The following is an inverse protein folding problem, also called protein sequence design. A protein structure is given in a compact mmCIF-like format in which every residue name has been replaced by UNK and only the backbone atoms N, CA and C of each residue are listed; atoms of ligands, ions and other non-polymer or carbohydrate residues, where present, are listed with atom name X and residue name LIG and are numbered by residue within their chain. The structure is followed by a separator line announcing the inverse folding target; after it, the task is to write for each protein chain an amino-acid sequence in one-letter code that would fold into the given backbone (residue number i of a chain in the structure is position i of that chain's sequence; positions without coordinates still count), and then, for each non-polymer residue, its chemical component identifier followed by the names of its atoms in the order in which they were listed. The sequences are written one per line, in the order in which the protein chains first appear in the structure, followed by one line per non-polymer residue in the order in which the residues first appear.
data_IF_442370950658
#
_entry.id   IF_442370950658
#
_cell.length_a   1.000
_cell.length_b   1.000
_cell.length_c   1.000
_cell.angle_alpha   90.00
_cell.angle_beta   90.00
_cell.angle_gamma   90.00
#
_symmetry.space_group_name_H-M   'P 1'
#
loop_
_entity.id
_entity.type
_entity.pdbx_description
1 polymer ?
2 non-polymer ?
3 non-polymer ?
4 water ?
#
# COMPACT_ATOMS: atom_id res chain seq x y z
CA UNK A 14 5.65 -2.95 -2.34
C UNK A 14 4.34 -2.49 -1.71
N UNK A 16 2.67 -0.07 -2.85
CA UNK A 16 2.79 1.39 -2.93
C UNK A 16 2.00 1.96 -4.13
N UNK A 17 1.41 1.11 -4.96
CA UNK A 17 0.49 1.56 -6.01
C UNK A 17 -0.86 1.72 -5.38
N UNK A 18 -1.26 2.95 -5.13
CA UNK A 18 -2.43 3.24 -4.31
C UNK A 18 -3.35 4.24 -4.97
N UNK A 19 -4.64 4.11 -4.70
CA UNK A 19 -5.66 5.00 -5.24
C UNK A 19 -5.69 6.36 -4.61
N UNK A 20 -5.65 7.38 -5.43
CA UNK A 20 -5.76 8.74 -5.01
C UNK A 20 -7.13 9.36 -5.36
N UNK A 21 -7.75 8.90 -6.46
CA UNK A 21 -9.05 9.38 -6.86
C UNK A 21 -9.73 8.27 -7.65
N UNK A 22 -10.99 8.50 -8.03
CA UNK A 22 -11.84 7.50 -8.72
C UNK A 22 -11.15 6.73 -9.86
N UNK A 23 -10.40 7.44 -10.70
CA UNK A 23 -9.78 6.81 -11.86
C UNK A 23 -8.26 6.91 -11.83
N UNK A 24 -7.69 7.18 -10.66
CA UNK A 24 -6.28 7.56 -10.56
C UNK A 24 -5.54 6.83 -9.42
N UNK A 25 -4.57 6.03 -9.77
CA UNK A 25 -3.57 5.45 -8.84
C UNK A 25 -2.28 6.26 -8.93
N UNK A 26 -1.55 6.34 -7.83
CA UNK A 26 -0.21 6.92 -7.84
C UNK A 26 0.80 5.88 -7.32
N UNK A 27 2.06 6.11 -7.60
CA UNK A 27 3.12 5.20 -7.16
C UNK A 27 4.46 5.90 -7.14
N UNK A 28 5.42 5.38 -6.36
CA UNK A 28 6.80 5.68 -6.53
C UNK A 28 7.35 5.08 -7.80
N UNK A 29 8.64 5.26 -8.05
CA UNK A 29 9.23 4.87 -9.33
C UNK A 29 8.92 3.44 -9.74
N UNK A 30 8.40 3.29 -10.94
CA UNK A 30 8.07 1.98 -11.47
C UNK A 30 9.33 1.26 -11.92
N UNK A 31 9.24 -0.07 -11.84
CA UNK A 31 10.30 -0.97 -12.28
C UNK A 31 9.66 -2.05 -13.13
N UNK A 32 10.48 -2.84 -13.82
CA UNK A 32 9.96 -3.97 -14.63
C UNK A 32 9.11 -4.92 -13.79
N UNK A 33 9.51 -5.11 -12.54
CA UNK A 33 8.81 -5.98 -11.64
C UNK A 33 7.39 -5.56 -11.34
N UNK A 34 7.02 -4.30 -11.64
CA UNK A 34 5.66 -3.83 -11.40
C UNK A 34 4.64 -4.25 -12.44
N UNK A 35 5.08 -4.84 -13.54
CA UNK A 35 4.18 -5.25 -14.62
C UNK A 35 3.03 -6.12 -14.16
N UNK A 36 3.31 -7.13 -13.33
CA UNK A 36 2.26 -8.04 -12.86
C UNK A 36 1.14 -7.30 -12.16
N UNK A 37 1.48 -6.44 -11.20
CA UNK A 37 0.45 -5.77 -10.44
C UNK A 37 -0.31 -4.78 -11.33
N UNK A 38 0.43 -4.13 -12.23
CA UNK A 38 -0.19 -3.16 -13.14
C UNK A 38 -1.24 -3.85 -14.02
N UNK A 39 -0.89 -5.04 -14.51
CA UNK A 39 -1.82 -5.83 -15.35
C UNK A 39 -3.04 -6.24 -14.53
N UNK A 40 -2.81 -6.63 -13.28
CA UNK A 40 -3.89 -7.06 -12.38
C UNK A 40 -4.88 -5.95 -12.07
N UNK A 41 -4.38 -4.72 -11.94
CA UNK A 41 -5.22 -3.58 -11.71
C UNK A 41 -5.89 -3.08 -12.99
N UNK A 42 -5.43 -3.57 -14.13
CA UNK A 42 -6.03 -3.21 -15.41
C UNK A 42 -5.77 -1.76 -15.81
N UNK A 43 -4.61 -1.26 -15.39
CA UNK A 43 -4.17 0.09 -15.74
C UNK A 43 -4.20 0.26 -17.26
N UNK A 44 -4.82 1.31 -17.73
CA UNK A 44 -4.83 1.58 -19.17
C UNK A 44 -3.98 2.76 -19.59
N UNK A 45 -3.66 3.66 -18.67
CA UNK A 45 -2.87 4.86 -18.98
C UNK A 45 -1.82 5.08 -17.90
N UNK A 46 -0.59 5.35 -18.34
CA UNK A 46 0.55 5.66 -17.48
C UNK A 46 0.96 7.10 -17.74
N UNK A 47 1.08 7.87 -16.66
CA UNK A 47 1.64 9.22 -16.68
C UNK A 47 2.91 9.21 -15.80
N UNK A 48 4.05 9.60 -16.37
CA UNK A 48 5.27 9.76 -15.66
C UNK A 48 5.56 11.19 -15.44
N UNK A 49 5.66 11.55 -14.17
CA UNK A 49 5.91 12.97 -13.79
C UNK A 49 7.34 13.29 -13.38
N UNK A 50 8.24 12.37 -13.74
CA UNK A 50 9.65 12.41 -13.35
C UNK A 50 10.50 12.64 -14.57
N UNK A 51 11.36 13.68 -14.53
CA UNK A 51 12.39 13.74 -15.59
C UNK A 51 13.26 12.49 -15.59
N UNK A 52 13.71 12.07 -16.78
CA UNK A 52 14.68 10.98 -16.86
C UNK A 52 16.00 11.45 -16.22
N UNK A 53 16.74 10.48 -15.68
CA UNK A 53 18.14 10.65 -15.22
C UNK A 53 18.24 11.46 -13.95
N UNK A 54 17.21 11.40 -13.10
CA UNK A 54 17.32 11.93 -11.76
C UNK A 54 18.25 11.07 -10.91
N UNK A 55 18.24 9.76 -11.12
CA UNK A 55 19.17 8.81 -10.45
C UNK A 55 19.73 7.85 -11.49
N UNK A 56 20.93 7.32 -11.22
CA UNK A 56 21.60 6.42 -12.17
C UNK A 56 20.85 5.14 -12.42
N UNK A 57 20.24 4.59 -11.37
CA UNK A 57 19.48 3.34 -11.46
C UNK A 57 18.12 3.51 -12.11
N UNK A 58 17.71 4.76 -12.31
CA UNK A 58 16.35 5.05 -12.71
C UNK A 58 16.05 4.65 -14.14
N UNK A 59 15.05 3.77 -14.32
CA UNK A 59 14.69 3.46 -15.70
C UNK A 59 14.15 4.69 -16.43
N UNK A 60 14.52 4.88 -17.69
CA UNK A 60 13.99 5.95 -18.53
C UNK A 60 12.53 5.65 -18.84
N UNK A 61 11.75 6.70 -19.06
CA UNK A 61 10.33 6.48 -19.36
C UNK A 61 10.14 5.60 -20.58
N UNK A 62 10.98 5.74 -21.61
CA UNK A 62 10.84 4.93 -22.81
C UNK A 62 10.95 3.44 -22.50
N UNK A 63 11.76 3.09 -21.53
CA UNK A 63 11.94 1.70 -21.16
C UNK A 63 10.77 1.19 -20.29
N UNK A 64 10.26 2.04 -19.42
CA UNK A 64 9.04 1.73 -18.69
C UNK A 64 7.91 1.46 -19.68
N UNK A 65 7.76 2.33 -20.67
CA UNK A 65 6.78 2.13 -21.72
C UNK A 65 6.96 0.78 -22.41
N UNK A 66 8.16 0.43 -22.80
CA UNK A 66 8.41 -0.89 -23.43
C UNK A 66 7.97 -2.05 -22.56
N UNK A 67 8.29 -2.01 -21.28
CA UNK A 67 7.96 -3.10 -20.37
C UNK A 67 6.45 -3.16 -20.17
N UNK A 68 5.81 -2.01 -20.02
CA UNK A 68 4.40 -2.00 -19.63
C UNK A 68 3.38 -2.09 -20.77
N UNK A 69 3.80 -1.89 -22.01
CA UNK A 69 2.94 -2.15 -23.16
C UNK A 69 2.55 -3.63 -23.21
N UNK A 70 3.36 -4.48 -22.60
CA UNK A 70 3.08 -5.90 -22.49
C UNK A 70 2.17 -6.20 -21.30
N UNK A 71 1.77 -5.16 -20.58
CA UNK A 71 0.96 -5.28 -19.35
C UNK A 71 -0.44 -4.69 -19.51
N UNK A 72 -0.85 -4.42 -20.76
CA UNK A 72 -2.18 -4.01 -21.08
C UNK A 72 -2.40 -2.51 -21.10
N UNK A 73 -1.33 -1.75 -20.85
CA UNK A 73 -1.41 -0.30 -20.80
C UNK A 73 -1.37 0.21 -22.23
N UNK A 74 -2.28 1.10 -22.59
CA UNK A 74 -2.44 1.56 -23.97
C UNK A 74 -2.08 3.02 -24.18
N UNK A 75 -2.09 3.82 -23.14
CA UNK A 75 -1.71 5.21 -23.22
C UNK A 75 -0.56 5.51 -22.32
N UNK A 76 0.38 6.33 -22.81
CA UNK A 76 1.60 6.68 -22.08
C UNK A 76 1.91 8.14 -22.28
N UNK A 77 2.15 8.85 -21.19
CA UNK A 77 2.45 10.27 -21.26
C UNK A 77 3.62 10.57 -20.36
N UNK A 78 4.66 11.22 -20.90
CA UNK A 78 5.76 11.73 -20.13
C UNK A 78 5.59 13.23 -19.86
N UNK A 79 5.26 13.54 -18.60
CA UNK A 79 4.94 14.91 -18.20
C UNK A 79 5.88 15.25 -17.06
N UNK A 80 7.16 15.40 -17.36
CA UNK A 80 8.12 15.61 -16.31
C UNK A 80 7.96 16.99 -15.63
N UNK A 81 8.04 16.99 -14.31
CA UNK A 81 8.11 18.20 -13.50
C UNK A 81 9.07 17.99 -12.34
N UNK A 82 9.41 19.08 -11.67
CA UNK A 82 9.96 19.01 -10.32
C UNK A 82 8.97 19.65 -9.34
N UNK A 83 8.91 19.14 -8.11
CA UNK A 83 7.93 19.65 -7.17
C UNK A 83 8.05 21.15 -7.01
N UNK A 84 9.29 21.61 -6.95
CA UNK A 84 9.63 23.02 -6.85
C UNK A 84 9.03 23.86 -7.99
N UNK A 85 9.11 23.35 -9.21
CA UNK A 85 8.79 24.16 -10.39
C UNK A 85 7.38 23.99 -10.92
N UNK A 86 6.54 23.19 -10.25
CA UNK A 86 5.17 22.98 -10.71
C UNK A 86 4.44 24.33 -10.79
N UNK A 87 3.87 24.61 -11.96
CA UNK A 87 3.13 25.82 -12.21
C UNK A 87 1.74 25.44 -12.69
N UNK A 88 0.92 26.48 -12.84
CA UNK A 88 -0.45 26.30 -13.30
C UNK A 88 -0.56 25.50 -14.60
N UNK A 89 0.33 25.76 -15.56
CA UNK A 89 0.34 25.03 -16.85
C UNK A 89 0.47 23.51 -16.60
N UNK A 90 1.32 23.14 -15.65
CA UNK A 90 1.48 21.71 -15.30
C UNK A 90 0.23 21.09 -14.70
N UNK A 91 -0.40 21.79 -13.78
CA UNK A 91 -1.58 21.31 -13.12
C UNK A 91 -2.72 21.04 -14.12
N UNK A 92 -2.97 22.01 -14.99
CA UNK A 92 -4.06 21.79 -15.95
C UNK A 92 -3.66 20.77 -17.04
N UNK A 93 -2.38 20.67 -17.42
CA UNK A 93 -1.98 19.58 -18.32
C UNK A 93 -2.25 18.19 -17.70
N UNK A 94 -1.98 18.04 -16.40
CA UNK A 94 -2.27 16.75 -15.74
C UNK A 94 -3.77 16.48 -15.75
N UNK A 95 -4.55 17.51 -15.39
CA UNK A 95 -6.00 17.39 -15.41
C UNK A 95 -6.54 16.94 -16.76
N UNK A 96 -6.02 17.55 -17.82
CA UNK A 96 -6.43 17.23 -19.18
C UNK A 96 -6.02 15.83 -19.59
N UNK A 97 -4.79 15.43 -19.26
CA UNK A 97 -4.34 14.09 -19.61
C UNK A 97 -5.25 13.06 -18.97
N UNK A 98 -5.59 13.26 -17.71
CA UNK A 98 -6.54 12.36 -17.06
C UNK A 98 -7.92 12.45 -17.72
N UNK A 99 -8.38 13.65 -18.04
CA UNK A 99 -9.73 13.79 -18.59
C UNK A 99 -9.93 13.04 -19.89
N UNK A 100 -8.87 12.94 -20.67
CA UNK A 100 -8.93 12.36 -22.00
C UNK A 100 -8.40 10.94 -22.04
N UNK A 101 -8.02 10.41 -20.87
CA UNK A 101 -7.40 9.09 -20.79
C UNK A 101 -8.40 7.94 -20.72
N UNK A 102 -7.97 6.77 -21.14
CA UNK A 102 -8.67 5.55 -20.76
C UNK A 102 -8.32 5.30 -19.30
N UNK A 103 -9.34 4.88 -18.56
CA UNK A 103 -9.20 4.59 -17.12
C UNK A 103 -9.03 3.11 -16.82
N UNK A 104 -8.37 2.79 -15.71
CA UNK A 104 -7.75 3.70 -14.77
C UNK A 104 -6.37 4.21 -15.24
N UNK A 105 -5.98 5.33 -14.64
CA UNK A 105 -4.68 5.99 -14.87
C UNK A 105 -3.78 5.66 -13.70
N UNK A 106 -2.50 5.38 -13.96
CA UNK A 106 -1.47 5.32 -12.92
C UNK A 106 -0.45 6.43 -13.23
N UNK A 107 -0.27 7.32 -12.26
CA UNK A 107 0.77 8.35 -12.34
C UNK A 107 1.89 8.03 -11.38
N UNK A 108 3.13 8.24 -11.79
CA UNK A 108 4.26 8.00 -10.89
C UNK A 108 5.36 9.08 -10.98
N UNK A 109 6.12 9.22 -9.92
CA UNK A 109 7.33 9.99 -10.01
C UNK A 109 8.31 9.18 -9.19
N UNK A 110 9.25 9.83 -8.54
CA UNK A 110 10.17 9.07 -7.70
C UNK A 110 9.43 8.48 -6.50
N UNK A 111 8.54 9.29 -5.91
CA UNK A 111 7.79 8.91 -4.72
C UNK A 111 6.28 8.95 -4.86
N UNK A 112 5.78 9.61 -5.91
CA UNK A 112 4.36 9.93 -6.01
C UNK A 112 4.02 11.32 -5.52
N UNK A 113 4.99 12.04 -4.97
CA UNK A 113 4.76 13.41 -4.47
C UNK A 113 4.29 14.34 -5.58
N UNK A 114 5.01 14.30 -6.70
CA UNK A 114 4.65 15.25 -7.78
C UNK A 114 3.27 14.99 -8.34
N UNK A 115 2.91 13.71 -8.52
CA UNK A 115 1.58 13.32 -8.97
C UNK A 115 0.51 13.87 -8.02
N UNK A 116 0.79 13.64 -6.73
CA UNK A 116 -0.17 14.03 -5.70
C UNK A 116 -0.31 15.55 -5.65
N UNK A 117 0.77 16.27 -5.90
CA UNK A 117 0.68 17.74 -5.96
C UNK A 117 -0.06 18.23 -7.19
N UNK A 118 0.18 17.65 -8.35
CA UNK A 118 -0.54 18.05 -9.54
C UNK A 118 -2.06 17.86 -9.33
N UNK A 119 -2.43 16.71 -8.77
CA UNK A 119 -3.82 16.40 -8.39
C UNK A 119 -4.30 17.41 -7.37
N UNK A 120 -3.49 17.61 -6.33
CA UNK A 120 -3.92 18.41 -5.17
C UNK A 120 -4.08 19.88 -5.47
N UNK A 121 -3.23 20.49 -6.27
CA UNK A 121 -3.38 21.90 -6.67
C UNK A 121 -4.70 22.13 -7.40
N UNK A 122 -5.11 21.14 -8.19
CA UNK A 122 -6.38 21.23 -8.93
C UNK A 122 -7.56 21.14 -7.98
N UNK A 123 -7.51 20.23 -7.01
CA UNK A 123 -8.54 20.08 -5.96
C UNK A 123 -8.65 21.37 -5.17
N UNK A 124 -7.53 22.02 -4.86
CA UNK A 124 -7.54 23.28 -4.14
C UNK A 124 -8.30 24.33 -4.91
N UNK A 125 -8.02 24.46 -6.20
CA UNK A 125 -8.77 25.37 -7.08
C UNK A 125 -10.26 25.08 -7.09
N UNK A 126 -10.64 23.81 -7.07
CA UNK A 126 -12.05 23.43 -7.05
C UNK A 126 -12.70 23.61 -5.70
N UNK A 127 -11.92 23.98 -4.68
CA UNK A 127 -12.46 24.28 -3.35
C UNK A 127 -12.34 23.18 -2.33
N UNK A 129 -10.92 21.54 0.80
CA UNK A 129 -10.09 22.11 1.84
C UNK A 129 -8.71 21.46 1.88
N UNK A 130 -7.73 22.24 2.27
CA UNK A 130 -6.33 21.80 2.20
C UNK A 130 -6.11 20.57 3.07
N UNK A 131 -6.71 20.54 4.27
CA UNK A 131 -6.56 19.37 5.12
C UNK A 131 -7.08 18.09 4.51
N UNK A 132 -8.15 18.21 3.73
CA UNK A 132 -8.73 17.08 3.00
C UNK A 132 -7.81 16.63 1.86
N UNK A 133 -7.25 17.59 1.15
CA UNK A 133 -6.22 17.26 0.10
C UNK A 133 -5.11 16.41 0.73
N UNK A 134 -4.59 16.92 1.85
CA UNK A 134 -3.51 16.25 2.52
C UNK A 134 -3.91 14.85 3.05
N UNK A 135 -5.10 14.77 3.61
CA UNK A 135 -5.59 13.49 4.10
C UNK A 135 -5.71 12.48 2.96
N UNK A 136 -6.27 12.92 1.84
CA UNK A 136 -6.46 12.02 0.69
C UNK A 136 -5.13 11.54 0.08
N UNK A 137 -4.15 12.46 -0.03
CA UNK A 137 -2.86 12.03 -0.54
C UNK A 137 -2.18 11.06 0.40
N UNK A 138 -2.36 11.32 1.70
CA UNK A 138 -1.76 10.43 2.71
C UNK A 138 -2.35 9.02 2.65
N UNK A 139 -3.64 8.98 2.29
CA UNK A 139 -4.33 7.71 2.07
C UNK A 139 -3.79 6.97 0.85
N UNK A 140 -3.10 7.70 -0.04
CA UNK A 140 -2.35 7.07 -1.11
C UNK A 140 -0.84 6.98 -0.89
N UNK A 141 -0.42 7.09 0.38
CA UNK A 141 0.91 6.80 0.74
C UNK A 141 1.88 7.98 0.63
N UNK A 142 1.33 9.19 0.45
CA UNK A 142 2.19 10.35 0.19
C UNK A 142 1.86 11.46 1.18
N UNK A 143 2.88 11.99 1.86
CA UNK A 143 2.72 13.06 2.80
C UNK A 143 2.99 14.42 2.11
N UNK A 144 1.96 15.25 2.01
CA UNK A 144 2.08 16.58 1.41
C UNK A 144 2.12 17.72 2.45
N UNK A 145 2.38 17.38 3.72
CA UNK A 145 2.35 18.39 4.78
C UNK A 145 3.33 19.54 4.54
N UNK A 146 4.48 19.23 3.93
CA UNK A 146 5.47 20.27 3.63
C UNK A 146 5.07 21.20 2.49
N UNK A 147 3.93 20.94 1.84
CA UNK A 147 3.40 21.77 0.76
C UNK A 147 2.11 22.46 1.14
N UNK A 148 1.77 22.44 2.43
CA UNK A 148 0.52 23.02 2.89
C UNK A 148 0.30 24.47 2.42
N UNK A 149 1.34 25.29 2.53
CA UNK A 149 1.22 26.72 2.17
C UNK A 149 0.93 26.92 0.68
N UNK A 150 1.64 26.17 -0.18
CA UNK A 150 1.41 26.26 -1.61
C UNK A 150 0.03 25.75 -1.98
N UNK A 151 -0.41 24.70 -1.28
CA UNK A 151 -1.74 24.20 -1.56
C UNK A 151 -2.80 25.26 -1.23
N UNK A 152 -2.62 25.90 -0.11
CA UNK A 152 -3.57 26.91 0.33
C UNK A 152 -3.63 28.02 -0.71
N UNK A 153 -2.48 28.47 -1.20
CA UNK A 153 -2.43 29.53 -2.21
C UNK A 153 -3.02 29.20 -3.57
N UNK A 154 -3.29 27.92 -3.81
CA UNK A 154 -3.98 27.52 -5.05
C UNK A 154 -5.50 27.60 -4.91
N UNK A 155 -6.00 27.82 -3.70
CA UNK A 155 -7.47 27.91 -3.50
C UNK A 155 -7.95 29.35 -3.68
N UNK A 156 -9.11 29.49 -4.29
CA UNK B 14 3.87 -24.51 18.22
C UNK B 14 2.61 -24.05 18.92
N UNK B 16 0.89 -21.62 17.83
CA UNK B 16 1.01 -20.15 17.76
C UNK B 16 0.26 -19.58 16.56
N UNK B 17 -0.33 -20.45 15.72
CA UNK B 17 -1.26 -19.98 14.68
C UNK B 17 -2.63 -19.86 15.30
N UNK B 18 -3.06 -18.63 15.56
CA UNK B 18 -4.22 -18.38 16.42
C UNK B 18 -5.18 -17.35 15.82
N UNK B 19 -6.45 -17.50 16.14
CA UNK B 19 -7.50 -16.67 15.57
C UNK B 19 -7.59 -15.29 16.21
N UNK B 20 -7.51 -14.28 15.37
CA UNK B 20 -7.63 -12.93 15.81
C UNK B 20 -9.01 -12.35 15.52
N UNK B 21 -9.65 -12.79 14.44
CA UNK B 21 -10.98 -12.30 14.06
C UNK B 21 -11.65 -13.40 13.24
N UNK B 22 -12.91 -13.16 12.87
CA UNK B 22 -13.75 -14.12 12.13
C UNK B 22 -13.04 -14.85 10.99
N UNK B 23 -12.32 -14.12 10.17
CA UNK B 23 -11.70 -14.77 8.99
C UNK B 23 -10.18 -14.67 9.01
N UNK B 24 -9.60 -14.43 10.17
CA UNK B 24 -8.21 -14.01 10.26
C UNK B 24 -7.45 -14.74 11.39
N UNK B 25 -6.48 -15.55 10.99
CA UNK B 25 -5.46 -16.09 11.90
C UNK B 25 -4.18 -15.26 11.81
N UNK B 26 -3.44 -15.21 12.92
CA UNK B 26 -2.11 -14.61 12.88
C UNK B 26 -1.08 -15.64 13.40
N UNK B 27 0.17 -15.37 13.10
CA UNK B 27 1.25 -16.27 13.48
C UNK B 27 2.58 -15.57 13.51
N UNK B 28 3.54 -16.10 14.29
CA UNK B 28 4.93 -15.80 14.08
C UNK B 28 5.47 -16.37 12.77
N UNK B 29 6.73 -16.13 12.51
CA UNK B 29 7.33 -16.48 11.21
C UNK B 29 7.03 -17.91 10.79
N UNK B 30 6.52 -18.07 9.58
CA UNK B 30 6.20 -19.39 9.05
C UNK B 30 7.45 -20.10 8.58
N UNK B 31 7.38 -21.42 8.68
CA UNK B 31 8.44 -22.32 8.21
C UNK B 31 7.79 -23.38 7.34
N UNK B 32 8.63 -24.17 6.67
CA UNK B 32 8.13 -25.27 5.85
C UNK B 32 7.28 -26.24 6.67
N UNK B 33 7.67 -26.43 7.90
CA UNK B 33 7.01 -27.29 8.85
C UNK B 33 5.59 -26.90 9.20
N UNK B 34 5.19 -25.66 8.87
CA UNK B 34 3.83 -25.21 9.16
C UNK B 34 2.80 -25.64 8.11
N UNK B 35 3.27 -26.20 6.99
CA UNK B 35 2.38 -26.55 5.88
C UNK B 35 1.24 -27.45 6.32
N UNK B 36 1.55 -28.43 7.16
CA UNK B 36 0.54 -29.40 7.59
C UNK B 36 -0.58 -28.72 8.36
N UNK B 37 -0.24 -27.88 9.34
CA UNK B 37 -1.27 -27.23 10.13
C UNK B 37 -2.08 -26.26 9.27
N UNK B 38 -1.38 -25.61 8.33
CA UNK B 38 -2.01 -24.63 7.46
C UNK B 38 -3.04 -25.33 6.57
N UNK B 39 -2.70 -26.51 6.04
CA UNK B 39 -3.65 -27.30 5.24
C UNK B 39 -4.85 -27.74 6.09
N UNK B 40 -4.56 -28.14 7.34
CA UNK B 40 -5.63 -28.57 8.27
C UNK B 40 -6.64 -27.47 8.59
N UNK B 41 -6.15 -26.24 8.74
CA UNK B 41 -7.02 -25.10 8.95
C UNK B 41 -7.73 -24.61 7.69
N UNK B 42 -7.30 -25.10 6.53
CA UNK B 42 -7.91 -24.73 5.27
C UNK B 42 -7.67 -23.26 4.91
N UNK B 43 -6.50 -22.75 5.30
CA UNK B 43 -6.12 -21.38 4.97
C UNK B 43 -6.13 -21.21 3.46
N UNK B 44 -6.80 -20.15 3.00
CA UNK B 44 -6.84 -19.87 1.56
C UNK B 44 -5.98 -18.67 1.16
N UNK B 45 -5.64 -17.79 2.09
CA UNK B 45 -4.86 -16.57 1.77
C UNK B 45 -3.82 -16.35 2.86
N UNK B 46 -2.58 -16.04 2.42
CA UNK B 46 -1.45 -15.72 3.28
C UNK B 46 -1.05 -14.28 3.04
N UNK B 47 -0.96 -13.51 4.11
CA UNK B 47 -0.40 -12.18 4.07
C UNK B 47 0.88 -12.18 4.91
N UNK B 48 2.01 -11.78 4.32
CA UNK B 48 3.24 -11.62 5.02
C UNK B 48 3.50 -10.18 5.29
N UNK B 49 3.62 -9.81 6.57
CA UNK B 49 3.81 -8.43 6.92
C UNK B 49 5.26 -8.10 7.29
N UNK B 50 6.18 -8.99 6.89
CA UNK B 50 7.59 -8.91 7.29
C UNK B 50 8.44 -8.65 6.07
N UNK B 51 9.27 -7.60 6.10
CA UNK B 51 10.29 -7.49 5.04
C UNK B 51 11.17 -8.75 5.02
N UNK B 52 11.56 -9.15 3.81
CA UNK B 52 12.57 -10.19 3.66
C UNK B 52 13.87 -9.68 4.27
N UNK B 53 14.66 -10.63 4.78
CA UNK B 53 16.05 -10.42 5.20
C UNK B 53 16.16 -9.64 6.51
N UNK B 54 15.17 -9.76 7.41
CA UNK B 54 15.34 -9.23 8.74
C UNK B 54 16.29 -10.11 9.54
N UNK B 55 16.28 -11.42 9.26
CA UNK B 55 17.25 -12.36 9.85
C UNK B 55 17.75 -13.32 8.79
N UNK B 56 18.96 -13.87 8.99
CA UNK B 56 19.55 -14.79 8.01
C UNK B 56 18.80 -16.11 7.90
N UNK B 57 18.23 -16.59 9.01
CA UNK B 57 17.43 -17.82 9.03
C UNK B 57 16.06 -17.69 8.41
N UNK B 58 15.63 -16.46 8.16
CA UNK B 58 14.28 -16.17 7.71
C UNK B 58 14.07 -16.51 6.24
N UNK B 59 13.13 -17.41 5.91
CA UNK B 59 12.91 -17.64 4.48
C UNK B 59 12.23 -16.47 3.81
N UNK B 60 12.62 -16.14 2.59
CA UNK B 60 11.98 -15.09 1.82
C UNK B 60 10.51 -15.47 1.63
N UNK B 61 9.67 -14.46 1.45
CA UNK B 61 8.26 -14.63 1.15
C UNK B 61 8.08 -15.60 -0.02
N UNK B 62 8.89 -15.43 -1.06
CA UNK B 62 8.76 -16.25 -2.26
C UNK B 62 8.89 -17.73 -1.97
N UNK B 63 9.72 -18.08 -1.02
CA UNK B 63 9.92 -19.48 -0.65
C UNK B 63 8.76 -19.99 0.19
N UNK B 64 8.25 -19.17 1.11
CA UNK B 64 7.04 -19.52 1.86
C UNK B 64 5.91 -19.79 0.89
N UNK B 65 5.73 -18.92 -0.07
CA UNK B 65 4.74 -19.10 -1.11
C UNK B 65 4.94 -20.44 -1.85
N UNK B 66 6.17 -20.74 -2.27
CA UNK B 66 6.49 -22.04 -2.90
C UNK B 66 6.05 -23.20 -2.07
N UNK B 67 6.44 -23.20 -0.81
CA UNK B 67 6.08 -24.26 0.11
C UNK B 67 4.57 -24.38 0.33
N UNK B 68 3.87 -23.26 0.47
CA UNK B 68 2.46 -23.31 0.91
C UNK B 68 1.42 -23.39 -0.22
N UNK B 69 1.84 -23.15 -1.46
CA UNK B 69 1.00 -23.41 -2.62
C UNK B 69 0.60 -24.89 -2.71
N UNK B 70 1.43 -25.76 -2.13
CA UNK B 70 1.13 -27.16 -2.03
C UNK B 70 0.25 -27.50 -0.83
N UNK B 71 -0.11 -26.47 -0.05
CA UNK B 71 -0.89 -26.64 1.20
C UNK B 71 -2.31 -26.09 1.09
N UNK B 72 -2.75 -25.83 -0.14
CA UNK B 72 -4.10 -25.39 -0.42
C UNK B 72 -4.32 -23.89 -0.43
N UNK B 73 -3.27 -23.12 -0.21
CA UNK B 73 -3.37 -21.67 -0.14
C UNK B 73 -3.39 -21.13 -1.56
N UNK B 74 -4.31 -20.26 -1.89
CA UNK B 74 -4.48 -19.78 -3.27
C UNK B 74 -4.13 -18.30 -3.45
N UNK B 75 -4.15 -17.52 -2.38
CA UNK B 75 -3.80 -16.11 -2.46
C UNK B 75 -2.63 -15.83 -1.58
N UNK B 76 -1.70 -15.01 -2.08
CA UNK B 76 -0.47 -14.67 -1.37
C UNK B 76 -0.19 -13.20 -1.54
N UNK B 77 0.03 -12.49 -0.45
CA UNK B 77 0.32 -11.07 -0.51
C UNK B 77 1.50 -10.75 0.37
N UNK B 78 2.49 -10.04 -0.18
CA UNK B 78 3.62 -9.55 0.60
C UNK B 78 3.41 -8.06 0.85
N UNK B 79 3.10 -7.75 2.13
CA UNK B 79 2.79 -6.40 2.59
C UNK B 79 3.75 -6.05 3.74
N UNK B 80 5.03 -5.87 3.41
CA UNK B 80 6.00 -5.66 4.44
C UNK B 80 5.84 -4.32 5.14
N UNK B 81 5.94 -4.33 6.47
CA UNK B 81 5.97 -3.12 7.29
C UNK B 81 6.95 -3.32 8.45
N UNK B 82 7.29 -2.25 9.14
CA UNK B 82 7.87 -2.34 10.48
C UNK B 82 6.88 -1.71 11.45
N UNK B 83 6.85 -2.23 12.68
CA UNK B 83 5.87 -1.75 13.63
C UNK B 83 5.98 -0.25 13.83
N UNK B 84 7.20 0.24 13.86
CA UNK B 84 7.44 1.66 14.09
C UNK B 84 6.91 2.50 12.91
N UNK B 85 6.96 1.98 11.68
CA UNK B 85 6.59 2.81 10.51
C UNK B 85 5.18 2.62 10.01
N UNK B 86 4.38 1.76 10.64
CA UNK B 86 3.01 1.55 10.23
C UNK B 86 2.23 2.90 10.24
N UNK B 87 1.56 3.18 9.12
CA UNK B 87 0.68 4.34 9.03
C UNK B 87 -0.72 3.92 8.61
N UNK B 88 -1.67 4.84 8.67
CA UNK B 88 -3.05 4.53 8.35
C UNK B 88 -3.22 3.90 6.93
N UNK B 89 -2.40 4.23 5.94
CA UNK B 89 -2.60 3.59 4.63
C UNK B 89 -2.18 2.13 4.64
N UNK B 90 -1.20 1.77 5.46
CA UNK B 90 -0.84 0.35 5.65
C UNK B 90 -2.02 -0.35 6.27
N UNK B 91 -2.65 0.29 7.25
CA UNK B 91 -3.83 -0.25 7.89
C UNK B 91 -4.94 -0.52 6.88
N UNK B 92 -5.20 0.47 6.03
CA UNK B 92 -6.26 0.30 5.03
C UNK B 92 -5.88 -0.71 3.94
N UNK B 93 -4.61 -0.77 3.56
CA UNK B 93 -4.17 -1.81 2.62
C UNK B 93 -4.45 -3.21 3.22
N UNK B 94 -4.13 -3.37 4.49
CA UNK B 94 -4.40 -4.69 5.13
C UNK B 94 -5.90 -5.02 5.17
N UNK B 95 -6.68 -3.99 5.50
CA UNK B 95 -8.14 -4.06 5.43
C UNK B 95 -8.60 -4.49 4.04
N UNK B 96 -8.11 -3.82 3.00
CA UNK B 96 -8.53 -4.15 1.66
C UNK B 96 -8.15 -5.57 1.24
N UNK B 97 -6.97 -6.01 1.66
CA UNK B 97 -6.49 -7.34 1.28
C UNK B 97 -7.40 -8.39 1.92
N UNK B 98 -7.73 -8.22 3.19
CA UNK B 98 -8.67 -9.15 3.84
C UNK B 98 -10.06 -9.07 3.20
N UNK B 99 -10.56 -7.87 2.93
CA UNK B 99 -11.88 -7.72 2.35
C UNK B 99 -12.07 -8.42 1.03
N UNK B 100 -11.01 -8.52 0.25
CA UNK B 100 -11.08 -9.09 -1.08
C UNK B 100 -10.56 -10.52 -1.10
N UNK B 101 -10.14 -11.04 0.04
CA UNK B 101 -9.51 -12.36 0.08
C UNK B 101 -10.48 -13.52 0.14
N UNK B 102 -10.06 -14.69 -0.31
CA UNK B 102 -10.74 -15.90 0.08
C UNK B 102 -10.37 -16.16 1.53
N UNK B 103 -11.34 -16.64 2.29
CA UNK B 103 -11.20 -16.91 3.72
C UNK B 103 -10.99 -18.40 4.02
N UNK B 104 -10.31 -18.73 5.13
CA UNK B 104 -9.67 -17.82 6.06
C UNK B 104 -8.33 -17.30 5.55
N UNK B 105 -7.93 -16.17 6.14
CA UNK B 105 -6.66 -15.51 5.91
C UNK B 105 -5.75 -15.85 7.08
N UNK B 106 -4.47 -16.09 6.78
CA UNK B 106 -3.39 -16.15 7.79
C UNK B 106 -2.40 -15.04 7.53
N UNK B 107 -2.21 -14.14 8.47
CA UNK B 107 -1.19 -13.09 8.41
C UNK B 107 -0.05 -13.43 9.37
N UNK B 108 1.19 -13.20 8.94
CA UNK B 108 2.31 -13.45 9.83
C UNK B 108 3.36 -12.34 9.71
N UNK B 109 4.14 -12.23 10.75
CA UNK B 109 5.38 -11.46 10.68
C UNK B 109 6.41 -12.22 11.53
N UNK B 110 7.39 -11.56 12.11
CA UNK B 110 8.32 -12.29 12.98
C UNK B 110 7.57 -12.90 14.15
N UNK B 111 6.64 -12.13 14.72
CA UNK B 111 5.92 -12.51 15.92
C UNK B 111 4.41 -12.49 15.82
N UNK B 112 3.86 -11.85 14.78
CA UNK B 112 2.44 -11.53 14.72
C UNK B 112 2.08 -10.14 15.21
N UNK B 113 3.03 -9.41 15.78
CA UNK B 113 2.80 -8.07 16.29
C UNK B 113 2.34 -7.13 15.19
N UNK B 114 3.03 -7.13 14.05
CA UNK B 114 2.64 -6.21 12.99
C UNK B 114 1.25 -6.49 12.44
N UNK B 115 0.94 -7.77 12.25
CA UNK B 115 -0.39 -8.17 11.78
C UNK B 115 -1.46 -7.65 12.75
N UNK B 116 -1.18 -7.87 14.02
CA UNK B 116 -2.12 -7.50 15.09
C UNK B 116 -2.31 -6.00 15.15
N UNK B 117 -1.25 -5.23 14.92
CA UNK B 117 -1.34 -3.78 14.89
C UNK B 117 -2.13 -3.31 13.68
N UNK B 118 -1.90 -3.89 12.52
CA UNK B 118 -2.64 -3.46 11.34
C UNK B 118 -4.13 -3.70 11.56
N UNK B 119 -4.48 -4.86 12.12
CA UNK B 119 -5.86 -5.17 12.52
C UNK B 119 -6.36 -4.22 13.58
N UNK B 120 -5.56 -4.01 14.59
CA UNK B 120 -5.97 -3.25 15.77
C UNK B 120 -6.16 -1.77 15.50
N UNK B 121 -5.32 -1.15 14.70
CA UNK B 121 -5.51 0.25 14.33
C UNK B 121 -6.87 0.44 13.64
N UNK B 122 -7.30 -0.56 12.89
CA UNK B 122 -8.56 -0.44 12.14
C UNK B 122 -9.72 -0.55 13.12
N UNK B 123 -9.62 -1.47 14.07
CA UNK B 123 -10.62 -1.66 15.12
C UNK B 123 -10.77 -0.38 15.92
N UNK B 124 -9.66 0.28 16.23
CA UNK B 124 -9.65 1.51 17.01
C UNK B 124 -10.44 2.58 16.23
N UNK B 125 -10.13 2.77 14.95
CA UNK B 125 -10.90 3.71 14.09
C UNK B 125 -12.39 3.39 14.10
N UNK B 126 -12.74 2.10 14.11
CA UNK B 126 -14.15 1.70 14.15
C UNK B 126 -14.83 1.87 15.50
N UNK B 127 -14.06 2.16 16.53
CA UNK B 127 -14.59 2.42 17.86
C UNK B 127 -14.43 1.32 18.88
N UNK B 129 -13.00 -0.40 21.92
CA UNK B 129 -12.14 0.17 22.97
C UNK B 129 -10.71 -0.41 22.95
N UNK B 130 -9.74 0.41 23.32
CA UNK B 130 -8.32 0.00 23.25
C UNK B 130 -8.05 -1.23 24.11
N UNK B 131 -8.62 -1.27 25.32
CA UNK B 131 -8.44 -2.42 26.16
C UNK B 131 -8.96 -3.72 25.53
N UNK B 132 -10.07 -3.63 24.78
CA UNK B 132 -10.60 -4.81 24.07
C UNK B 132 -9.71 -5.21 22.87
N UNK B 133 -9.21 -4.21 22.16
CA UNK B 133 -8.20 -4.49 21.09
C UNK B 133 -7.04 -5.32 21.68
N UNK B 134 -6.51 -4.82 22.80
CA UNK B 134 -5.39 -5.47 23.45
C UNK B 134 -5.73 -6.89 23.95
N UNK B 135 -6.94 -7.00 24.53
CA UNK B 135 -7.43 -8.29 25.02
C UNK B 135 -7.54 -9.32 23.88
N UNK B 136 -8.13 -8.89 22.76
CA UNK B 136 -8.34 -9.79 21.63
C UNK B 136 -7.00 -10.20 20.98
N UNK B 137 -6.06 -9.26 20.84
CA UNK B 137 -4.72 -9.65 20.35
C UNK B 137 -4.00 -10.62 21.29
N UNK B 138 -4.19 -10.40 22.59
CA UNK B 138 -3.55 -11.27 23.58
C UNK B 138 -4.10 -12.72 23.50
N UNK B 139 -5.40 -12.79 23.21
CA UNK B 139 -6.08 -14.04 22.95
C UNK B 139 -5.53 -14.77 21.71
N UNK B 140 -4.90 -14.01 20.80
CA UNK B 140 -4.19 -14.60 19.69
C UNK B 140 -2.66 -14.69 19.87
N UNK B 141 -2.20 -14.59 21.12
CA UNK B 141 -0.84 -14.79 21.46
C UNK B 141 0.10 -13.59 21.30
N UNK B 142 -0.47 -12.39 21.19
CA UNK B 142 0.32 -11.18 20.91
C UNK B 142 -0.04 -10.09 21.92
N UNK B 143 0.98 -9.56 22.61
CA UNK B 143 0.80 -8.48 23.56
C UNK B 143 1.07 -7.12 22.89
N UNK B 144 0.02 -6.30 22.83
CA UNK B 144 0.10 -4.98 22.25
C UNK B 144 0.10 -3.87 23.31
N UNK B 145 0.38 -4.19 24.57
CA UNK B 145 0.32 -3.17 25.62
C UNK B 145 1.29 -2.01 25.37
N UNK B 146 2.44 -2.29 24.79
CA UNK B 146 3.43 -1.25 24.49
C UNK B 146 3.04 -0.32 23.37
N UNK B 147 1.89 -0.57 22.73
CA UNK B 147 1.38 0.25 21.67
C UNK B 147 0.08 0.92 22.03
N UNK B 148 -0.25 0.90 23.31
CA UNK B 148 -1.52 1.47 23.77
C UNK B 148 -1.74 2.91 23.33
N UNK B 149 -0.73 3.76 23.50
CA UNK B 149 -0.85 5.17 23.12
C UNK B 149 -1.18 5.36 21.63
N UNK B 150 -0.48 4.64 20.74
CA UNK B 150 -0.72 4.70 19.31
C UNK B 150 -2.12 4.18 18.96
N UNK B 151 -2.55 3.11 19.64
CA UNK B 151 -3.89 2.58 19.41
C UNK B 151 -4.97 3.59 19.81
N UNK B 152 -4.79 4.21 20.95
CA UNK B 152 -5.74 5.23 21.40
C UNK B 152 -5.80 6.37 20.40
N UNK B 153 -4.64 6.80 19.90
CA UNK B 153 -4.59 7.91 18.95
C UNK B 153 -5.25 7.61 17.62
N UNK B 154 -5.46 6.33 17.31
CA UNK B 154 -6.17 5.92 16.11
C UNK B 154 -7.70 5.97 16.25
N UNK B 155 -8.20 6.16 17.47
CA UNK B 155 -9.63 6.33 17.72
C UNK B 155 -10.07 7.68 17.17
N UNK B 156 -9.33 8.71 17.55
#
# INVERSE_FOLDING_TARGET
GXPSEKQPQSKGNKXAILKLDEHLYISPQLTKADAEQIAQLGIKTIICNRPDREEESQPDFAQIKQWLEQAGVTGFHHQPVTARDIQKHDVETFRQLIGQAEYPVLAYCRTGTRCSLLWGFRRAAEGXPVDEIIRRAQAAGVNLENFRERLDNARV
GXPSEKQPQSKGNKXAILKLDEHLYISPQLTKADAEQIAQLGIKTIICNRPDREEESQPDFAQIKQWLEQAGVTGFHHQPVTARDIQKHDVETFRQLIGQAEYPVLAYCRTGTRCSLLWGFRRAAEGXPVDEIIRRAQAAGVNLENFRERLDNARV
#
